data_IF_243343284601
#
_entry.id   IF_243343284601
#
_cell.length_a   1.000
_cell.length_b   1.000
_cell.length_c   1.000
_cell.angle_alpha   90.00
_cell.angle_beta   90.00
_cell.angle_gamma   90.00
#
_symmetry.space_group_name_H-M   'P 1'
#
loop_
_entity.id
_entity.type
_entity.pdbx_description
1 polymer ?
#
# COMPACT_ATOMS: atom_id res chain seq x y z
N UNK A 1 -25.53 -2.00 4.78
CA UNK A 1 -25.47 -0.49 5.26
C UNK A 1 -25.71 0.26 3.94
N UNK A 2 -26.75 1.47 3.93
CA UNK A 2 -26.90 2.27 2.93
C UNK A 2 -26.38 2.26 2.01
N UNK A 3 -27.47 2.09 0.52
CA UNK A 3 -27.00 2.79 -0.92
C UNK A 3 -27.12 4.46 -0.34
N UNK A 4 -26.39 5.07 -0.70
CA UNK A 4 -26.49 6.87 -0.93
C UNK A 4 -27.59 7.16 -2.02
N UNK A 5 -28.82 7.30 -1.79
CA UNK A 5 -29.86 7.61 -1.92
C UNK A 5 -29.73 9.24 -3.17
N UNK A 6 -28.61 9.61 -2.77
CA UNK A 6 -28.13 10.78 -3.86
C UNK A 6 -27.63 10.56 -4.45
N UNK A 7 -26.81 9.61 -5.27
CA UNK A 7 -26.10 9.39 -6.62
C UNK A 7 -27.12 9.00 -7.81
N UNK A 8 -28.72 8.19 -7.63
CA UNK A 8 -29.76 7.77 -8.08
C UNK A 8 -30.19 8.85 -8.53
N UNK A 9 -30.27 10.52 -8.45
CA UNK A 9 -30.78 11.47 -9.17
C UNK A 9 -29.99 12.26 -10.14
N UNK A 10 -28.52 11.65 -10.52
CA UNK A 10 -27.86 12.54 -11.45
C UNK A 10 -27.59 11.41 -12.77
N UNK A 11 -27.99 10.10 -12.42
CA UNK A 11 -28.37 8.85 -13.57
C UNK A 11 -29.35 9.51 -14.75
N UNK A 12 -30.72 10.17 -14.29
CA UNK A 12 -31.76 10.66 -14.32
C UNK A 12 -31.55 11.60 -15.47
N UNK A 13 -30.59 12.59 -15.48
CA UNK A 13 -31.12 13.72 -16.01
C UNK A 13 -30.09 13.66 -17.73
N UNK A 14 -29.34 12.50 -18.17
CA UNK A 14 -29.06 12.13 -19.08
C UNK A 14 -29.54 11.17 -19.87
N UNK A 15 -31.37 11.04 -19.87
CA UNK A 15 -32.17 10.00 -20.49
C UNK A 15 -32.92 10.80 -21.18
N UNK A 16 -32.99 12.39 -21.50
CA UNK A 16 -34.46 12.85 -22.09
C UNK A 16 -33.60 13.78 -23.51
N UNK A 17 -31.93 13.15 -23.76
CA UNK A 17 -31.82 13.48 -25.45
C UNK A 17 -31.56 12.96 -26.27
N UNK A 18 -32.09 11.20 -26.17
CA UNK A 18 -31.67 10.31 -27.14
C UNK A 18 -33.82 9.62 -27.73
N UNK A 19 -34.31 10.92 -27.61
CA UNK A 19 -34.99 10.54 -28.37
C UNK A 19 -35.97 11.54 -29.66
N UNK A 20 -34.70 11.33 -30.41
CA UNK A 20 -34.86 12.01 -32.21
C UNK A 20 -34.57 10.36 -32.70
N UNK A 21 -35.58 9.98 -33.04
CA UNK A 21 -35.73 8.73 -34.40
C UNK A 21 -36.19 9.74 -35.15
N UNK A 22 -35.61 9.37 -36.22
CA UNK A 22 -36.25 9.79 -37.52
C UNK A 22 -37.27 9.17 -37.76
N UNK A 23 -38.57 10.26 -38.13
CA UNK A 23 -39.75 9.20 -38.68
C UNK A 23 -39.60 8.80 -39.95
N UNK A 24 -39.70 8.14 -40.26
CA UNK A 24 -39.68 7.57 -41.72
C UNK A 24 -40.98 7.56 -42.30
N UNK A 25 -41.28 8.62 -42.66
CA UNK A 25 -43.10 8.70 -43.60
C UNK A 25 -43.01 7.87 -44.72
N UNK A 26 -42.78 6.18 -44.71
CA UNK A 26 -42.99 5.51 -45.65
C UNK A 26 -44.44 5.69 -46.75
N UNK A 27 -44.71 6.92 -47.03
CA UNK A 27 -45.22 6.40 -48.28
C UNK A 27 -45.69 5.17 -49.05
N UNK A 28 -46.96 4.83 -48.87
CA UNK A 28 -46.95 3.57 -49.18
C UNK A 28 -48.26 4.47 -50.65
N UNK A 29 -47.71 4.14 -51.60
CA UNK A 29 -48.17 4.50 -53.15
C UNK A 29 -49.77 3.62 -53.07
N UNK A 30 -50.36 3.75 -51.98
CA UNK A 30 -51.93 3.47 -52.95
C UNK A 30 -53.01 4.46 -52.06
N UNK A 31 -53.67 5.09 -52.61
CA UNK A 31 -55.01 5.64 -53.03
C UNK A 31 -55.19 5.35 -54.12
N UNK A 32 -56.52 4.82 -54.10
CA UNK A 32 -57.85 4.72 -55.58
C UNK A 32 -58.57 5.93 -55.78
N UNK A 33 -58.68 5.98 -56.64
CA UNK A 33 -59.81 6.51 -57.42
C UNK A 33 -59.86 6.07 -58.85
N UNK A 34 -61.45 6.35 -59.46
CA UNK A 34 -61.56 5.59 -60.42
C UNK A 34 -61.37 6.16 -62.18
N UNK A 35 -61.56 5.63 -62.97
CA UNK A 35 -61.83 5.86 -64.39
C UNK A 35 -62.20 7.05 -65.44
N UNK A 36 -61.64 7.74 -66.25
CA UNK A 36 -62.18 7.10 -67.36
C UNK A 36 -61.05 7.37 -68.32
N UNK A 37 -60.94 5.86 -69.05
CA UNK A 37 -60.96 5.50 -70.56
C UNK A 37 -59.85 5.70 -71.39
N UNK A 38 -59.65 5.18 -72.62
CA UNK A 38 -58.42 5.20 -73.40
C UNK A 38 -58.86 5.08 -74.84
N UNK A 39 -57.87 6.08 -75.34
CA UNK A 39 -57.15 5.58 -76.45
C UNK A 39 -56.00 6.10 -77.53
N UNK A 40 -55.53 5.56 -78.30
CA UNK A 40 -54.16 4.30 -78.04
C UNK A 40 -52.82 4.49 -78.88
N UNK A 41 -51.90 3.06 -78.56
CA UNK A 41 -51.08 2.80 -79.35
C UNK A 41 -49.58 3.09 -79.25
N UNK A 42 -48.86 2.20 -79.46
CA UNK A 42 -48.67 0.64 -80.38
C UNK A 42 -47.84 -0.31 -79.44
N UNK A 43 -48.51 -1.26 -79.93
CA UNK A 43 -47.89 -2.87 -79.77
C UNK A 43 -46.57 -2.96 -79.92
N UNK A 44 -45.53 -3.58 -79.44
CA UNK A 44 -45.02 -5.03 -79.76
C UNK A 44 -45.33 -6.19 -79.12
N UNK A 45 -45.52 -7.12 -80.09
CA UNK A 45 -45.27 -8.67 -80.30
C UNK A 45 -45.25 -9.33 -78.38
N UNK A 46 -45.60 -10.56 -78.51
CA UNK A 46 -45.77 -11.38 -77.46
C UNK A 46 -44.96 -12.04 -77.08
N UNK A 47 -45.38 -11.90 -75.28
CA UNK A 47 -44.50 -13.18 -74.38
C UNK A 47 -44.54 -14.30 -74.83
N UNK A 48 -43.69 -15.12 -74.94
CA UNK A 48 -43.75 -16.40 -75.01
C UNK A 48 -44.44 -17.49 -73.52
N UNK A 49 -45.56 -17.96 -73.82
CA UNK A 49 -45.64 -18.32 -72.47
C UNK A 49 -45.77 -20.22 -72.29
N UNK A 50 -44.68 -20.37 -71.49
CA UNK A 50 -44.20 -21.47 -71.41
C UNK A 50 -45.38 -22.22 -70.56
N UNK A 51 -46.13 -23.02 -70.98
CA UNK A 51 -47.12 -24.08 -70.64
C UNK A 51 -46.58 -25.18 -69.81
N UNK A 52 -46.14 -25.06 -68.50
CA UNK A 52 -45.90 -26.07 -67.76
C UNK A 52 -47.63 -26.43 -67.33
N UNK A 53 -47.69 -27.45 -66.58
CA UNK A 53 -48.53 -28.33 -66.62
C UNK A 53 -48.36 -28.49 -64.99
N UNK A 54 -49.63 -28.17 -63.96
CA UNK A 54 -49.55 -28.14 -62.71
C UNK A 54 -48.56 -28.94 -61.90
N UNK A 55 -48.80 -29.88 -62.04
CA UNK A 55 -47.70 -30.98 -61.73
C UNK A 55 -45.87 -31.21 -61.72
N UNK A 56 -45.23 -30.34 -62.97
CA UNK A 56 -44.39 -29.92 -63.11
C UNK A 56 -43.86 -28.20 -62.51
N UNK A 57 -45.01 -27.51 -62.37
CA UNK A 57 -44.79 -26.46 -61.63
C UNK A 57 -44.59 -26.56 -60.28
N UNK A 58 -45.57 -27.60 -59.33
CA UNK A 58 -45.31 -28.40 -57.82
C UNK A 58 -44.33 -28.15 -57.92
N UNK A 59 -43.48 -29.76 -58.51
CA UNK A 59 -42.01 -29.84 -58.64
C UNK A 59 -41.18 -28.66 -58.15
N UNK A 60 -40.97 -27.71 -59.65
CA UNK A 60 -40.11 -26.91 -59.54
C UNK A 60 -40.42 -25.99 -58.15
N UNK A 61 -41.58 -25.73 -57.25
CA UNK A 61 -41.66 -25.09 -55.91
C UNK A 61 -41.32 -25.52 -55.03
N UNK A 62 -41.62 -26.60 -55.04
CA UNK A 62 -40.59 -27.62 -53.95
C UNK A 62 -39.54 -27.90 -53.84
N UNK A 63 -38.82 -27.88 -55.51
CA UNK A 63 -37.24 -28.11 -55.16
C UNK A 63 -36.64 -26.63 -54.56
N UNK A 64 -37.47 -26.06 -55.36
CA UNK A 64 -36.82 -24.40 -54.68
C UNK A 64 -36.99 -24.34 -53.23
N UNK A 65 -38.28 -24.29 -52.79
CA UNK A 65 -38.38 -24.18 -51.09
C UNK A 65 -38.04 -25.50 -50.37
N UNK A 66 -37.41 -26.49 -50.82
CA UNK A 66 -36.08 -27.10 -50.56
C UNK A 66 -34.48 -26.91 -50.44
N UNK A 67 -34.62 -26.35 -51.63
CA UNK A 67 -33.49 -25.11 -51.80
C UNK A 67 -33.41 -24.32 -50.81
N UNK A 68 -34.31 -23.53 -50.86
CA UNK A 68 -34.02 -22.32 -50.25
C UNK A 68 -34.28 -22.53 -48.49
N UNK A 69 -34.81 -23.67 -47.64
CA UNK A 69 -34.60 -24.30 -46.16
C UNK A 69 -33.32 -24.87 -46.19
N UNK A 70 -32.89 -25.89 -47.11
CA UNK A 70 -31.26 -26.03 -47.05
C UNK A 70 -30.53 -25.48 -46.38
N UNK A 71 -30.46 -24.01 -47.80
CA UNK A 71 -29.18 -22.92 -47.72
C UNK A 71 -30.18 -22.07 -46.31
N UNK A 72 -30.71 -22.05 -45.82
CA UNK A 72 -31.32 -21.34 -44.46
C UNK A 72 -30.98 -22.34 -43.52
N UNK A 73 -31.11 -23.44 -43.78
CA UNK A 73 -30.35 -24.57 -42.44
C UNK A 73 -28.93 -24.81 -42.48
N UNK A 74 -28.02 -24.42 -43.50
CA UNK A 74 -26.91 -24.46 -44.07
C UNK A 74 -26.62 -23.05 -43.09
N UNK A 75 -26.77 -21.67 -43.53
CA UNK A 75 -26.94 -20.22 -42.69
C UNK A 75 -26.71 -19.92 -41.25
N UNK A 76 -27.84 -21.19 -40.55
CA UNK A 76 -28.17 -21.22 -39.25
C UNK A 76 -27.24 -22.38 -38.70
N UNK A 77 -26.92 -23.25 -39.22
CA UNK A 77 -25.49 -23.87 -38.65
C UNK A 77 -24.46 -23.23 -38.64
N UNK A 78 -23.93 -22.60 -39.76
CA UNK A 78 -22.93 -21.86 -39.53
C UNK A 78 -22.57 -20.53 -38.39
N UNK A 79 -23.37 -19.89 -38.48
CA UNK A 79 -24.24 -18.91 -37.59
C UNK A 79 -23.97 -19.39 -35.73
N UNK A 80 -24.83 -20.69 -36.02
CA UNK A 80 -24.76 -21.47 -34.19
C UNK A 80 -23.12 -22.24 -34.29
N UNK A 81 -22.05 -22.83 -35.18
CA UNK A 81 -20.51 -23.28 -34.97
C UNK A 81 -19.86 -21.55 -34.75
N UNK A 82 -20.35 -20.55 -35.60
CA UNK A 82 -19.60 -19.26 -35.33
C UNK A 82 -19.68 -18.63 -33.76
N UNK A 83 -20.69 -18.66 -33.39
CA UNK A 83 -21.32 -18.19 -31.76
C UNK A 83 -20.61 -19.43 -30.96
N UNK A 84 -20.75 -20.99 -31.46
CA UNK A 84 -20.47 -21.77 -30.11
C UNK A 84 -19.02 -21.53 -30.41
N UNK A 85 -17.65 -21.01 -31.19
CA UNK A 85 -16.57 -21.43 -31.31
C UNK A 85 -16.04 -19.92 -30.43
N UNK A 86 -16.94 -18.72 -31.18
CA UNK A 86 -16.57 -17.26 -30.28
C UNK A 86 -16.78 -17.65 -28.77
N UNK A 87 -17.85 -18.23 -28.10
CA UNK A 87 -18.27 -18.60 -27.28
C UNK A 87 -17.05 -18.79 -26.21
N UNK A 88 -16.77 -20.44 -26.83
CA UNK A 88 -15.35 -21.28 -26.30
C UNK A 88 -14.00 -20.27 -26.55
N UNK A 89 -13.53 -19.88 -27.33
CA UNK A 89 -12.75 -18.69 -27.49
C UNK A 89 -12.71 -17.39 -26.11
N UNK A 90 -13.97 -16.84 -25.68
CA UNK A 90 -14.15 -16.06 -24.84
C UNK A 90 -14.47 -16.65 -23.29
N UNK A 91 -14.56 -18.08 -23.40
CA UNK A 91 -14.69 -18.60 -21.87
C UNK A 91 -13.09 -19.11 -21.87
N UNK A 92 -12.46 -19.62 -22.58
CA UNK A 92 -10.78 -19.57 -22.94
C UNK A 92 -9.71 -18.78 -22.12
N UNK A 93 -10.65 -17.60 -23.02
CA UNK A 93 -9.89 -16.54 -22.70
C UNK A 93 -9.64 -16.08 -21.59
N UNK A 94 -11.41 -16.07 -20.57
CA UNK A 94 -11.19 -15.60 -19.50
C UNK A 94 -10.93 -16.62 -18.06
N UNK A 95 -11.17 -18.04 -18.74
CA UNK A 95 -10.63 -18.72 -17.66
C UNK A 95 -8.91 -18.82 -17.66
N UNK A 96 -8.01 -18.38 -18.73
CA UNK A 96 -6.88 -18.51 -18.82
C UNK A 96 -6.21 -16.85 -18.25
N UNK A 97 -7.29 -16.08 -18.04
CA UNK A 97 -6.92 -14.61 -17.67
C UNK A 97 -6.91 -14.69 -16.17
N UNK A 98 -8.13 -15.54 -15.99
CA UNK A 98 -8.37 -15.59 -14.43
C UNK A 98 -6.86 -16.37 -14.16
N UNK A 99 -6.76 -17.55 -14.37
CA UNK A 99 -5.70 -18.65 -14.54
C UNK A 99 -3.69 -17.94 -13.96
N UNK A 100 -3.90 -16.63 -14.85
CA UNK A 100 -2.94 -16.20 -15.15
C UNK A 100 -2.14 -15.02 -13.84
N UNK A 101 -3.68 -14.34 -13.83
CA UNK A 101 -3.96 -12.98 -12.33
C UNK A 101 -3.57 -14.01 -11.26
N UNK A 102 -4.34 -14.93 -11.06
CA UNK A 102 -4.01 -15.99 -10.02
C UNK A 102 -2.41 -16.20 -9.69
N UNK A 103 -1.84 -17.17 -10.65
CA UNK A 103 -0.49 -17.20 -10.64
C UNK A 103 0.20 -15.84 -10.35
N UNK A 104 0.04 -14.81 -10.80
CA UNK A 104 1.04 -13.42 -11.08
C UNK A 104 0.46 -12.89 -9.44
N UNK A 105 -0.66 -13.26 -9.21
CA UNK A 105 -0.84 -12.69 -7.54
C UNK A 105 0.07 -13.73 -6.73
N UNK A 106 -0.27 -14.69 -7.19
CA UNK A 106 0.58 -15.80 -6.26
C UNK A 106 2.54 -15.71 -6.19
N UNK A 107 2.94 -15.38 -7.13
CA UNK A 107 4.06 -15.22 -7.76
C UNK A 107 4.94 -14.06 -6.92
N UNK A 108 3.30 -12.85 -6.75
CA UNK A 108 4.49 -11.37 -6.48
C UNK A 108 3.75 -11.74 -5.04
N UNK A 109 3.13 -11.87 -4.26
CA UNK A 109 2.86 -12.77 -2.95
C UNK A 109 4.10 -13.45 -2.40
N UNK A 110 4.67 -14.77 -2.84
CA UNK A 110 5.67 -14.77 -2.61
C UNK A 110 7.08 -14.03 -3.05
N UNK A 111 7.25 -13.25 -4.05
CA UNK A 111 8.65 -11.99 -4.37
C UNK A 111 8.34 -11.41 -2.48
N UNK A 112 7.49 -10.55 -2.59
CA UNK A 112 6.59 -10.11 -1.77
C UNK A 112 7.13 -10.45 0.02
N UNK A 113 6.74 -12.18 0.45
CA UNK A 113 7.38 -12.91 1.43
C UNK A 113 8.65 -13.03 0.61
N UNK A 114 9.33 -13.06 -0.16
CA UNK A 114 11.10 -13.65 0.10
C UNK A 114 12.04 -11.59 0.39
N UNK A 115 11.52 -11.55 -0.03
CA UNK A 115 11.83 -9.82 -0.28
C UNK A 115 11.62 -9.34 1.34
N UNK A 116 10.57 -9.36 2.16
CA UNK A 116 10.62 -9.58 3.62
C UNK A 116 11.66 -10.10 3.80
N UNK A 117 11.39 -11.49 3.89
CA UNK A 117 12.75 -12.54 4.54
C UNK A 117 13.96 -12.05 4.64
N UNK A 118 14.35 -11.79 3.23
CA UNK A 118 15.55 -10.75 2.71
C UNK A 118 15.84 -9.85 3.58
N UNK A 119 15.31 -8.66 3.71
CA UNK A 119 15.64 -7.77 4.15
C UNK A 119 15.59 -8.35 5.46
N UNK A 120 14.61 -8.58 6.59
CA UNK A 120 14.88 -9.59 7.45
C UNK A 120 16.11 -9.87 7.81
N UNK A 121 16.67 -10.87 6.73
CA UNK A 121 18.04 -11.70 6.94
C UNK A 121 19.17 -10.57 6.79
N UNK A 122 19.13 -9.94 6.20
CA UNK A 122 20.53 -8.82 5.74
C UNK A 122 20.48 -7.86 6.88
N UNK A 123 19.35 -7.29 8.05
CA UNK A 123 18.95 -6.94 9.03
C UNK A 123 19.78 -7.55 10.17
N UNK A 124 19.53 -8.60 10.35
CA UNK A 124 19.75 -9.60 11.09
C UNK A 124 21.73 -10.24 10.90
N UNK A 125 22.20 -9.78 9.91
CA UNK A 125 23.47 -10.11 9.33
C UNK A 125 24.22 -8.85 9.46
N UNK A 126 23.84 -7.69 8.99
CA UNK A 126 24.38 -6.19 9.79
C UNK A 126 24.67 -6.11 11.21
N UNK A 127 23.47 -6.78 12.18
CA UNK A 127 23.37 -6.51 13.28
C UNK A 127 24.19 -7.17 14.33
N UNK A 128 24.53 -8.75 13.22
CA UNK A 128 25.64 -9.78 14.00
C UNK A 128 26.81 -8.65 13.60
N UNK A 129 27.08 -8.64 12.77
CA UNK A 129 28.55 -8.19 12.44
C UNK A 129 28.84 -6.49 13.33
N UNK A 130 27.57 -5.40 13.12
CA UNK A 130 27.95 -4.66 14.47
C UNK A 130 28.24 -5.12 15.96
N UNK A 131 27.70 -5.91 16.19
CA UNK A 131 27.64 -6.73 17.51
C UNK A 131 29.05 -7.65 17.76
N UNK A 132 29.76 -7.73 16.66
CA UNK A 132 31.48 -8.48 16.46
C UNK A 132 32.21 -6.88 16.51
N UNK A 133 31.89 -5.49 16.02
CA UNK A 133 32.75 -4.93 15.89
C UNK A 133 32.87 -4.07 17.45
N UNK A 134 31.49 -3.75 17.93
CA UNK A 134 30.95 -3.40 19.09
C UNK A 134 32.04 -4.25 20.60
N UNK A 135 31.97 -5.70 20.02
CA UNK A 135 32.54 -6.32 20.99
C UNK A 135 34.56 -6.49 21.12
N UNK A 136 34.56 -6.11 19.59
CA UNK A 136 36.45 -5.81 19.58
C UNK A 136 36.53 -4.35 20.25
N UNK A 137 35.54 -3.35 20.06
CA UNK A 137 36.03 -2.59 20.72
C UNK A 137 35.90 -1.60 22.19
N UNK A 138 35.32 -3.47 22.99
CA UNK A 138 34.90 -2.82 24.10
C UNK A 138 33.54 -2.21 24.44
N UNK A 139 32.75 -1.81 23.59
CA UNK A 139 31.49 -0.99 23.63
C UNK A 139 30.36 -2.01 23.96
N UNK A 140 30.04 -1.19 25.38
CA UNK A 140 28.45 -2.25 25.01
C UNK A 140 26.85 -2.62 23.98
N UNK A 141 27.14 -3.84 23.79
CA UNK A 141 26.50 -4.77 22.24
C UNK A 141 25.20 -4.47 22.25
N UNK A 142 24.23 -4.26 23.74
CA UNK A 142 23.29 -3.72 23.63
C UNK A 142 22.64 -2.16 23.09
N UNK A 143 24.13 -1.33 22.36
CA UNK A 143 23.66 -0.37 21.78
C UNK A 143 23.88 -0.57 20.40
N UNK A 144 23.85 -2.34 19.84
CA UNK A 144 23.80 -2.37 18.40
C UNK A 144 22.55 -2.39 17.48
N UNK A 145 21.66 -2.29 18.14
CA UNK A 145 20.60 -1.63 17.48
C UNK A 145 19.83 -0.31 17.68
N UNK A 146 20.76 0.50 17.75
CA UNK A 146 20.82 2.07 18.15
C UNK A 146 21.92 2.35 17.38
N UNK A 147 23.04 1.81 16.69
CA UNK A 147 23.93 2.48 16.03
C UNK A 147 23.94 1.84 14.46
N UNK A 148 22.95 0.52 14.33
CA UNK A 148 22.34 0.02 13.01
C UNK A 148 22.38 1.14 11.94
N UNK A 149 23.06 1.23 10.88
CA UNK A 149 22.04 2.13 9.83
C UNK A 149 21.91 1.43 8.35
N UNK A 150 21.66 1.84 7.29
CA UNK A 150 21.56 1.80 6.32
C UNK A 150 22.37 0.64 5.85
N UNK A 151 23.68 0.75 5.92
CA UNK A 151 25.21 -0.15 5.73
C UNK A 151 25.53 0.11 6.41
N UNK A 152 26.77 -1.26 6.54
CA UNK A 152 27.96 -1.92 7.42
C UNK A 152 28.62 -0.81 7.31
N UNK A 153 29.06 0.29 6.21
CA UNK A 153 29.86 1.56 6.60
C UNK A 153 29.39 2.55 7.27
N UNK A 154 28.22 3.11 7.46
CA UNK A 154 27.62 4.21 8.07
C UNK A 154 27.74 3.83 9.56
N UNK A 155 27.30 2.45 9.31
CA UNK A 155 27.25 1.58 11.13
C UNK A 155 28.52 1.98 12.06
N UNK A 156 29.59 1.21 11.09
CA UNK A 156 31.19 1.34 11.51
C UNK A 156 31.37 3.05 12.15
N UNK A 157 30.60 3.92 10.77
CA UNK A 157 31.49 5.56 11.29
C UNK A 157 30.14 5.76 12.65
N UNK A 158 28.83 5.26 12.56
CA UNK A 158 28.27 5.53 13.68
C UNK A 158 28.62 5.08 14.97
N UNK A 159 29.35 3.83 15.23
CA UNK A 159 30.08 2.80 16.06
C UNK A 159 31.36 4.00 16.50
N UNK A 160 32.17 3.90 15.68
CA UNK A 160 33.46 5.37 15.94
C UNK A 160 33.19 6.41 16.75
N UNK A 161 32.09 7.20 15.92
CA UNK A 161 31.56 8.10 16.76
C UNK A 161 30.87 8.61 18.01
N UNK A 162 29.85 7.32 18.17
CA UNK A 162 29.43 6.72 19.38
C UNK A 162 30.76 6.53 20.71
N UNK A 163 32.08 5.46 20.21
CA UNK A 163 32.86 5.50 20.94
C UNK A 163 33.73 6.72 21.66
N UNK A 164 33.86 7.42 20.75
CA UNK A 164 34.59 8.72 21.10
C UNK A 164 33.59 9.61 21.84
N UNK A 165 32.41 9.73 22.03
CA UNK A 165 32.25 10.22 22.58
C UNK A 165 31.75 9.52 24.14
N UNK A 166 31.46 8.11 24.34
CA UNK A 166 31.54 7.70 25.31
C UNK A 166 32.36 7.27 26.30
N UNK A 167 34.06 7.27 25.41
CA UNK A 167 35.34 7.41 26.63
C UNK A 167 35.19 8.82 26.71
N UNK A 168 34.71 9.73 25.98
CA UNK A 168 35.36 11.50 26.85
C UNK A 168 34.17 11.23 27.81
N UNK A 169 32.98 10.75 27.58
CA UNK A 169 31.51 10.46 29.30
C UNK A 169 32.19 9.84 30.22
N UNK A 170 32.61 8.67 30.07
CA UNK A 170 33.54 7.82 30.55
C UNK A 170 34.93 8.23 31.15
N UNK A 171 35.83 8.95 30.72
CA UNK A 171 36.73 9.62 31.02
C UNK A 171 36.43 10.83 32.12
N UNK A 172 35.21 11.76 31.93
CA UNK A 172 34.64 12.70 32.78
C UNK A 172 34.22 12.21 33.98
N UNK A 173 33.61 11.10 33.62
CA UNK A 173 32.75 10.15 35.36
C UNK A 173 33.78 9.68 36.11
N UNK A 174 34.89 8.74 35.29
CA UNK A 174 36.19 8.62 36.37
C UNK A 174 36.73 9.32 36.67
N UNK A 175 36.98 10.69 35.91
CA UNK A 175 37.73 12.36 36.56
C UNK A 175 36.83 13.14 37.94
N UNK A 176 35.50 13.34 37.68
CA UNK A 176 35.02 13.10 38.82
C UNK A 176 35.07 12.45 40.06
N UNK A 177 34.84 11.28 39.38
CA UNK A 177 34.56 9.89 40.66
C UNK A 177 36.48 9.95 41.16
N UNK A 178 36.92 10.21 40.84
CA UNK A 178 39.06 10.57 41.32
C UNK A 178 39.36 11.67 41.99
N UNK A 179 38.64 13.20 41.23
CA UNK A 179 38.73 13.84 42.21
C UNK A 179 38.42 14.41 43.42
N UNK A 180 37.68 12.88 43.85
CA UNK A 180 37.04 12.95 45.56
C UNK A 180 36.03 13.74 46.23
N UNK A 181 35.20 13.22 47.00
CA UNK A 181 34.82 14.54 47.86
C UNK A 181 36.03 15.30 48.70
N UNK A 182 36.41 16.37 48.36
CA UNK A 182 37.65 17.25 49.16
C UNK A 182 37.24 16.87 50.64
N UNK A 183 38.78 16.75 51.10
CA UNK A 183 38.46 15.93 52.61
C UNK A 183 37.12 17.29 53.17
N UNK A 184 36.72 16.69 54.11
CA UNK A 184 35.68 17.84 55.11
C UNK A 184 36.92 18.04 55.77
N UNK A 185 37.05 19.67 55.63
CA UNK A 185 37.87 20.54 56.15
C UNK A 185 37.21 20.50 57.48
N UNK A 186 37.44 20.25 58.60
CA UNK A 186 36.66 20.76 59.97
C UNK A 186 37.83 21.69 59.77
N UNK A 187 36.40 22.66 59.77
CA UNK A 187 37.12 24.53 59.89
C UNK A 187 36.92 24.75 61.37
N UNK A 188 38.07 23.80 62.37
CA UNK A 188 38.39 23.86 63.75
C UNK A 188 40.21 23.74 63.17
N UNK A 189 40.48 24.92 62.73
CA UNK A 189 42.20 24.82 62.22
C UNK A 189 42.87 25.38 63.94
N UNK A 190 42.99 24.14 64.14
CA UNK A 190 43.79 23.69 65.53
C UNK A 190 42.59 23.16 66.38
N UNK A 191 42.59 21.55 67.49
CA UNK A 191 42.15 21.85 68.69
C UNK A 191 42.02 22.66 69.51
N UNK A 192 42.14 23.59 69.83
CA UNK A 192 42.19 24.78 70.49
C UNK A 192 40.52 25.35 70.64
N UNK A 193 40.56 24.97 71.79
CA UNK A 193 38.43 25.46 72.30
C UNK A 193 39.01 27.08 72.56
N UNK A 194 38.44 27.93 72.16
CA UNK A 194 37.95 29.34 72.18
C UNK A 194 37.27 29.87 73.10
N UNK A 195 37.78 30.95 73.85
CA UNK A 195 37.45 31.39 75.18
C UNK A 195 35.60 31.44 75.57
N UNK A 196 35.35 31.73 73.87
CA UNK A 196 33.84 31.52 74.37
C UNK A 196 32.86 30.40 73.80
N UNK A 197 33.35 29.34 73.46
CA UNK A 197 33.36 28.00 73.44
C UNK A 197 33.54 27.63 74.61
N UNK A 198 34.42 27.27 75.22
CA UNK A 198 34.51 27.04 76.93
C UNK A 198 33.51 27.80 77.31
N UNK A 199 33.26 29.32 77.82
CA UNK A 199 32.19 29.78 78.34
C UNK A 199 30.48 29.61 78.14
N UNK A 200 30.44 29.07 76.81
CA UNK A 200 29.26 28.24 76.47
C UNK A 200 29.05 27.15 76.78
N UNK A 201 29.78 26.38 77.14
CA UNK A 201 29.74 24.90 77.82
C UNK A 201 28.58 24.94 79.35
N UNK A 202 27.45 24.11 78.50
CA UNK A 202 26.31 24.35 79.98
C UNK A 202 26.89 23.91 81.34
N UNK A 203 27.57 22.71 81.22
CA UNK A 203 27.84 21.99 82.49
C UNK A 203 29.31 23.16 83.45
N UNK A 204 28.58 23.62 84.52
CA UNK A 204 29.93 23.94 85.26
C UNK A 204 31.30 23.59 85.98
N UNK A 205 30.99 22.14 86.34
CA UNK A 205 32.21 21.75 86.42
C UNK A 205 33.29 21.39 85.35
N UNK A 206 32.60 21.58 84.03
CA UNK A 206 33.22 20.72 82.73
C UNK A 206 33.85 21.91 82.36
N UNK A 207 32.99 23.24 82.60
CA UNK A 207 33.41 24.86 81.96
C UNK A 207 34.67 24.72 82.67
N UNK A 208 34.48 24.79 84.13
CA UNK A 208 35.62 25.21 85.00
C UNK A 208 36.74 24.25 85.33
N UNK A 209 36.83 23.65 84.59
CA UNK A 209 38.26 22.34 84.50
C UNK A 209 38.96 22.92 83.02
N UNK A 210 37.86 23.10 82.09
CA UNK A 210 38.60 23.56 80.96
C UNK A 210 39.42 24.71 80.39
N UNK A 211 38.38 25.90 81.78
CA UNK A 211 39.12 27.10 81.98
C UNK A 211 40.18 27.18 82.79
N UNK A 212 40.47 26.23 84.07
CA UNK A 212 42.01 25.95 83.74
C UNK A 212 42.65 25.09 83.23
N UNK A 213 42.80 24.39 82.41
CA UNK A 213 43.28 23.74 81.43
C UNK A 213 44.07 24.85 80.45
N UNK A 214 42.71 25.51 79.70
CA UNK A 214 43.07 26.62 79.21
C UNK A 214 43.44 27.75 79.60
N UNK A 215 44.37 28.73 80.49
CA UNK A 215 43.66 29.49 81.02
C UNK A 215 44.56 30.48 80.78
N UNK A 216 45.26 30.58 79.56
CA UNK A 216 45.85 31.35 78.90
C UNK A 216 44.54 32.41 77.94
N UNK A 217 43.90 31.64 77.88
CA UNK A 217 42.79 32.11 77.13
C UNK A 217 41.57 33.42 78.02
N UNK A 218 42.11 33.09 79.35
CA UNK A 218 41.02 33.82 80.02
C UNK A 218 42.27 35.29 81.08
N UNK A 219 43.66 35.17 80.71
CA UNK A 219 44.32 35.75 81.29
C UNK A 219 44.20 37.38 80.51
N UNK A 220 43.99 38.71 81.39
CA UNK A 220 43.48 40.00 80.65
C UNK A 220 45.18 40.48 79.97
N UNK A 221 45.10 40.62 79.03
CA UNK A 221 46.57 41.58 78.31
C UNK A 221 46.80 42.65 79.06
#
# INVERSE_FOLDING_TARGET
MTLNVFDQANRLKNLEAVKKLPRFDLQFFADPDPDPNPDPNPNPDPPKKVELTEEELQKKIEAEADRKLASALAKKEKEWEAKVEAEKKEAERLAKLSEKERKDAELKKREDDLAKRIAELDRKELKADAITVLGKESLPVEFADFLLAENAEKTLENINSFKKTFDEAVAAKVKEALAGKPPKVNTNPGGTLTKDEIMKEKDPLKRQKLISENMHLFEKK
#
